data_IF_383168721991
#
_entry.id   IF_383168721991
#
_cell.length_a   1.000
_cell.length_b   1.000
_cell.length_c   1.000
_cell.angle_alpha   90.00
_cell.angle_beta   90.00
_cell.angle_gamma   90.00
#
_symmetry.space_group_name_H-M   'P 1'
#
loop_
_entity.id
_entity.type
_entity.pdbx_description
1 polymer ?
#
# COMPACT_ATOMS: atom_id res chain seq x y z
N UNK A 1 -4.66 -16.44 37.38
CA UNK A 1 -4.10 -15.12 37.16
C UNK A 1 -5.12 -14.63 37.04
N UNK A 2 -4.91 -12.93 37.72
CA UNK A 2 -5.52 -12.43 37.58
C UNK A 2 -5.99 -11.40 35.60
N UNK A 3 -7.33 -11.34 35.27
CA UNK A 3 -7.66 -11.11 34.32
C UNK A 3 -6.78 -9.47 33.80
N UNK A 4 -6.03 -8.97 34.52
CA UNK A 4 -5.44 -7.54 34.35
C UNK A 4 -3.92 -8.04 34.46
N UNK A 5 -3.74 -8.82 34.91
CA UNK A 5 -1.82 -9.22 34.52
C UNK A 5 -2.26 -10.11 33.07
N UNK A 6 -2.79 -10.64 32.09
CA UNK A 6 -3.04 -11.20 31.10
C UNK A 6 -2.92 -10.15 30.33
N UNK A 7 -3.67 -8.82 30.49
CA UNK A 7 -3.93 -8.01 29.23
C UNK A 7 -2.38 -7.16 29.43
N UNK A 8 -1.90 -6.88 30.45
CA UNK A 8 -0.78 -6.32 31.24
C UNK A 8 0.27 -6.85 30.52
N UNK A 9 0.69 -8.15 30.68
CA UNK A 9 1.91 -8.86 29.83
C UNK A 9 2.14 -8.42 28.51
N UNK A 10 1.30 -8.86 27.76
CA UNK A 10 1.89 -7.78 26.28
C UNK A 10 1.96 -6.57 26.04
N UNK A 11 1.95 -5.73 26.89
CA UNK A 11 2.18 -4.42 27.06
C UNK A 11 3.44 -4.29 27.52
N UNK A 12 4.19 -5.18 28.48
CA UNK A 12 5.20 -5.19 28.76
C UNK A 12 6.43 -5.63 27.83
N UNK A 13 6.04 -5.91 26.89
CA UNK A 13 7.51 -6.04 25.38
C UNK A 13 7.47 -5.06 24.63
N UNK A 14 8.74 -4.42 24.90
CA UNK A 14 9.17 -3.19 24.00
C UNK A 14 8.74 -3.32 22.87
N UNK A 15 8.85 -4.44 22.22
CA UNK A 15 8.01 -4.81 20.56
C UNK A 15 6.80 -4.45 20.53
N UNK A 16 5.78 -4.65 21.27
CA UNK A 16 4.26 -4.14 21.67
C UNK A 16 4.20 -2.62 22.06
N UNK A 17 4.96 -1.94 22.32
CA UNK A 17 4.89 -0.31 22.74
C UNK A 17 5.37 -0.13 21.30
N UNK A 18 6.66 -0.55 20.75
CA UNK A 18 6.79 0.40 19.65
C UNK A 18 5.74 0.01 18.60
N UNK A 19 4.66 -0.92 18.32
CA UNK A 19 3.69 -1.46 17.51
C UNK A 19 2.51 -0.62 17.73
N UNK A 20 2.34 -0.40 18.69
CA UNK A 20 1.14 0.71 19.41
C UNK A 20 1.44 2.13 18.54
N UNK A 21 2.67 2.64 19.35
CA UNK A 21 2.89 3.97 18.98
C UNK A 21 3.16 4.62 17.93
N UNK A 22 3.48 3.37 16.82
CA UNK A 22 3.07 3.37 15.37
C UNK A 22 1.88 2.88 14.79
N UNK A 23 1.38 2.45 15.22
CA UNK A 23 -0.40 2.31 14.90
C UNK A 23 -1.03 3.43 14.75
N UNK A 24 -0.76 3.88 16.80
CA UNK A 24 -1.46 5.36 16.31
C UNK A 24 -1.02 6.44 15.66
N UNK A 25 0.45 6.48 15.51
CA UNK A 25 0.70 7.72 14.62
C UNK A 25 0.39 7.39 12.89
N UNK A 26 0.33 6.22 12.30
CA UNK A 26 -0.11 5.60 11.40
C UNK A 26 -1.49 5.93 11.25
N UNK A 27 -2.39 5.33 12.00
CA UNK A 27 -4.02 5.57 12.19
C UNK A 27 -3.84 6.90 12.22
N UNK A 28 -3.39 8.00 13.17
CA UNK A 28 -4.03 9.18 12.86
C UNK A 28 -3.55 10.14 11.33
N UNK A 29 -2.73 9.78 10.71
CA UNK A 29 -2.23 10.22 9.63
C UNK A 29 -3.33 9.59 8.30
N UNK A 30 -3.54 8.27 8.78
CA UNK A 30 -4.49 7.24 7.90
C UNK A 30 -5.96 8.43 7.65
N UNK A 31 -6.26 8.85 9.29
CA UNK A 31 -7.54 9.00 9.16
C UNK A 31 -7.84 11.00 8.50
N UNK A 32 -6.59 11.00 8.60
CA UNK A 32 -7.06 12.18 8.05
C UNK A 32 -6.61 12.72 6.38
N UNK A 33 -5.79 11.58 5.99
CA UNK A 33 -5.92 11.68 4.51
C UNK A 33 -6.95 10.96 3.59
N UNK A 34 -7.33 10.19 4.62
CA UNK A 34 -8.83 9.44 4.40
C UNK A 34 -10.02 10.10 4.37
N UNK A 35 -10.16 11.49 5.27
CA UNK A 35 -11.04 12.49 5.11
C UNK A 35 -11.17 12.96 4.13
N UNK A 36 -9.86 13.70 3.67
CA UNK A 36 -9.53 14.60 2.42
C UNK A 36 -9.43 13.74 1.05
N UNK A 37 -8.89 12.55 0.93
CA UNK A 37 -9.54 11.49 -0.19
C UNK A 37 -11.22 11.57 -0.40
N UNK A 38 -12.13 10.97 0.47
CA UNK A 38 -13.20 11.26 0.17
C UNK A 38 -14.14 12.74 0.01
N UNK A 39 -13.68 13.40 0.10
CA UNK A 39 -14.03 15.21 0.14
C UNK A 39 -13.61 15.26 -1.40
N UNK A 40 -12.44 15.01 -2.19
CA UNK A 40 -11.99 14.68 -3.46
C UNK A 40 -12.64 13.67 -4.34
N UNK A 41 -13.53 12.86 -4.16
CA UNK A 41 -13.99 11.65 -4.87
C UNK A 41 -13.16 10.64 -4.83
N UNK A 42 -11.67 10.71 -4.32
CA UNK A 42 -10.84 9.56 -4.77
C UNK A 42 -10.92 8.53 -3.64
N UNK A 43 -12.75 7.73 -3.51
CA UNK A 43 -12.63 6.93 -2.34
C UNK A 43 -11.74 5.42 -2.79
N UNK A 44 -11.24 5.66 -4.59
CA UNK A 44 -10.90 4.32 -4.64
C UNK A 44 -9.39 4.37 -4.32
N UNK A 45 -8.61 5.65 -4.05
CA UNK A 45 -6.90 5.47 -4.62
C UNK A 45 -6.60 4.33 -3.50
N UNK A 46 -7.05 4.47 -2.00
CA UNK A 46 -6.64 3.89 -1.50
C UNK A 46 -5.61 2.34 -1.82
N UNK A 47 -7.40 2.05 -2.36
CA UNK A 47 -7.23 0.39 -2.39
C UNK A 47 -6.02 0.72 -4.03
N UNK A 48 -6.48 0.63 -4.70
CA UNK A 48 -5.42 1.04 -6.19
C UNK A 48 -3.96 1.01 -5.97
N UNK A 49 -3.55 2.10 -4.82
CA UNK A 49 -2.28 1.98 -4.71
C UNK A 49 -1.46 1.14 -3.73
N UNK A 50 -2.45 0.18 -2.84
CA UNK A 50 -1.94 -0.89 -2.46
C UNK A 50 -2.01 -1.53 -3.33
N UNK A 51 -2.55 -2.19 -4.29
CA UNK A 51 -2.53 -3.02 -5.10
C UNK A 51 -1.40 -3.22 -5.94
N UNK A 52 -1.03 -1.74 -6.51
CA UNK A 52 0.19 -1.38 -7.50
C UNK A 52 0.99 -1.62 -6.72
N UNK A 53 1.50 -1.71 -5.67
CA UNK A 53 2.71 -1.72 -5.35
C UNK A 53 3.06 -3.14 -4.86
N UNK A 54 2.58 -4.21 -5.19
CA UNK A 54 3.38 -5.75 -5.09
C UNK A 54 4.15 -5.81 -6.50
N UNK A 55 4.01 -5.45 -7.21
CA UNK A 55 5.25 -5.53 -8.27
C UNK A 55 6.41 -5.44 -8.02
N UNK A 56 6.04 -3.60 -7.35
CA UNK A 56 7.63 -3.49 -6.95
C UNK A 56 7.91 -3.89 -5.44
N UNK A 57 7.41 -5.07 -4.89
CA UNK A 57 8.06 -6.01 -3.61
C UNK A 57 8.75 -6.94 -4.46
N UNK A 58 7.99 -7.22 -5.15
CA UNK A 58 8.54 -8.97 -5.98
C UNK A 58 10.09 -8.57 -6.43
N UNK A 59 9.97 -7.21 -7.27
CA UNK A 59 11.08 -6.78 -8.13
C UNK A 59 12.14 -6.29 -6.96
N UNK A 60 11.64 -5.77 -5.77
CA UNK A 60 13.01 -5.49 -4.41
C UNK A 60 13.47 -7.38 -3.94
N UNK A 61 12.34 -8.04 -3.94
CA UNK A 61 13.05 -8.93 -3.65
C UNK A 61 14.14 -9.64 -4.44
N UNK A 62 13.37 -9.60 -5.53
CA UNK A 62 14.76 -10.35 -6.92
C UNK A 62 16.08 -9.78 -6.64
N UNK A 63 16.41 -8.22 -6.63
CA UNK A 63 17.14 -7.61 -6.38
C UNK A 63 18.04 -7.68 -5.04
N UNK A 64 17.16 -7.89 -4.16
CA UNK A 64 17.77 -7.88 -2.62
C UNK A 64 18.13 -6.42 -2.30
N UNK A 65 17.01 -5.30 -2.41
CA UNK A 65 16.82 -4.21 -2.16
C UNK A 65 15.95 -4.40 -1.19
N UNK A 66 15.80 -3.81 0.01
CA UNK A 66 15.14 -3.16 1.03
C UNK A 66 13.14 -3.33 0.28
N UNK A 67 12.33 -3.61 0.82
CA UNK A 67 10.98 -3.88 0.11
C UNK A 67 10.24 -2.00 -0.25
N UNK A 68 11.26 -1.73 1.19
CA UNK A 68 10.24 -0.27 1.00
C UNK A 68 10.67 0.46 -0.11
N UNK A 69 11.81 0.60 -0.65
CA UNK A 69 12.15 1.29 -1.62
C UNK A 69 11.47 0.76 -3.39
N UNK A 70 11.90 -0.15 -3.16
CA UNK A 70 10.63 -0.98 -4.50
C UNK A 70 9.18 -0.70 -4.19
N UNK A 71 9.04 -1.05 -2.92
CA UNK A 71 7.49 -0.44 -3.10
C UNK A 71 7.23 1.03 -2.96
N UNK A 72 7.70 1.94 -2.72
CA UNK A 72 7.92 3.25 -2.68
C UNK A 72 7.61 3.77 -4.31
N UNK A 73 8.98 3.05 -5.00
CA UNK A 73 9.72 3.35 -6.41
C UNK A 73 7.90 3.22 -7.21
N UNK A 74 7.49 1.91 -7.05
CA UNK A 74 6.38 1.11 -8.02
C UNK A 74 4.91 2.26 -7.55
N UNK A 75 4.67 2.37 -6.28
CA UNK A 75 3.53 3.58 -5.92
C UNK A 75 3.60 4.97 -6.71
N UNK A 76 5.05 5.43 -6.38
CA UNK A 76 4.88 6.70 -7.21
C UNK A 76 4.89 6.31 -8.71
N UNK A 77 5.14 5.40 -9.57
CA UNK A 77 4.73 4.96 -11.08
C UNK A 77 3.62 4.96 -11.23
N UNK A 78 2.96 4.24 -10.33
CA UNK A 78 1.09 3.96 -10.22
C UNK A 78 0.96 5.30 -10.23
N UNK A 79 0.76 6.13 -9.01
CA UNK A 79 0.20 7.97 -9.43
C UNK A 79 0.42 8.65 -10.60
N UNK A 80 2.24 8.57 -10.70
CA UNK A 80 1.72 9.45 -11.99
C UNK A 80 1.42 8.71 -13.45
N UNK A 81 1.43 7.35 -13.45
CA UNK A 81 0.65 6.80 -14.62
C UNK A 81 -0.73 7.47 -14.55
N UNK A 82 -1.46 7.48 -13.03
CA UNK A 82 -2.55 7.56 -13.24
C UNK A 82 -2.65 9.10 -13.51
N UNK A 83 -2.05 10.21 -12.94
CA UNK A 83 -1.82 11.73 -13.38
C UNK A 83 -1.72 11.79 -15.11
N UNK A 84 -0.79 10.90 -15.56
CA UNK A 84 -1.04 11.17 -17.12
C UNK A 84 -1.89 10.76 -17.48
N UNK A 85 -2.47 9.72 -17.36
CA UNK A 85 -3.79 9.46 -18.01
C UNK A 85 -4.85 10.29 -17.83
N UNK A 86 -5.25 11.08 -16.74
CA UNK A 86 -6.08 11.38 -15.96
C UNK A 86 -5.77 13.05 -17.29
N UNK A 87 -4.70 13.44 -17.31
CA UNK A 87 -4.72 14.74 -18.18
C UNK A 87 -4.84 14.76 -19.79
N UNK A 88 -4.44 13.42 -20.21
CA UNK A 88 -4.33 12.91 -22.01
C UNK A 88 -6.17 12.68 -21.68
N UNK A 89 -6.97 11.87 -20.83
CA UNK A 89 -8.05 11.84 -21.23
C UNK A 89 -9.34 12.24 -20.65
N UNK A 90 -10.81 12.22 -21.44
CA UNK A 90 -12.01 12.39 -20.28
C UNK A 90 -12.50 12.07 -19.97
N UNK A 91 -11.22 10.42 -19.08
CA UNK A 91 -12.52 8.85 -18.60
C UNK A 91 -12.42 9.71 -17.13
N UNK A 92 -13.25 8.87 -16.82
CA UNK A 92 -13.51 8.98 -15.06
C UNK A 92 -12.13 8.53 -14.24
N UNK A 93 -12.11 9.49 -13.57
CA UNK A 93 -10.84 9.19 -12.81
C UNK A 93 -10.87 7.73 -12.42
N UNK A 94 -11.79 7.44 -11.41
CA UNK A 94 -12.13 5.68 -11.18
C UNK A 94 -11.73 4.50 -12.08
N UNK A 95 -12.12 4.86 -13.20
CA UNK A 95 -11.84 3.85 -14.05
C UNK A 95 -10.27 3.96 -14.58
N UNK A 96 -9.65 5.42 -14.34
CA UNK A 96 -8.25 5.32 -14.50
C UNK A 96 -7.87 4.90 -13.58
N UNK A 97 -7.81 4.76 -12.18
CA UNK A 97 -7.49 4.29 -11.41
C UNK A 97 -7.06 2.70 -11.69
N UNK A 98 -8.91 2.41 -11.56
CA UNK A 98 -9.04 1.12 -12.22
C UNK A 98 -8.31 -0.04 -13.05
N UNK A 99 -7.83 0.76 -14.55
CA UNK A 99 -7.02 0.38 -15.29
C UNK A 99 -5.38 -0.03 -15.00
N UNK A 100 -5.13 1.16 -14.45
CA UNK A 100 -3.70 0.99 -13.73
C UNK A 100 -3.29 0.05 -12.92
N UNK A 101 -4.45 -0.13 -11.93
CA UNK A 101 -3.97 -1.01 -10.71
C UNK A 101 -4.70 -2.46 -11.79
N UNK A 102 -5.37 -2.73 -12.35
CA UNK A 102 -5.60 -4.09 -12.94
C UNK A 102 -4.15 -4.43 -13.47
N UNK A 103 -3.63 -3.82 -14.12
CA UNK A 103 -2.24 -4.08 -15.04
C UNK A 103 -1.11 -3.96 -14.25
N UNK A 104 -0.59 -3.51 -13.12
CA UNK A 104 0.17 -3.38 -12.04
C UNK A 104 0.14 -4.58 -11.78
N UNK A 105 -1.43 -5.00 -10.78
CA UNK A 105 -1.35 -6.51 -9.92
C UNK A 105 -1.19 -7.61 -11.32
N UNK A 106 -1.32 -7.67 -12.38
CA UNK A 106 -1.51 -8.48 -12.88
C UNK A 106 0.10 -8.57 -13.18
N UNK A 107 1.26 -7.11 -13.64
CA UNK A 107 2.50 -8.05 -13.97
C UNK A 107 3.37 -8.22 -12.33
N UNK A 108 2.71 -7.52 -11.18
CA UNK A 108 3.08 -8.52 -10.18
C UNK A 108 2.75 -9.84 -9.95
N UNK A 109 1.59 -10.65 -10.17
CA UNK A 109 1.10 -12.06 -10.38
C UNK A 109 2.16 -12.92 -11.76
N UNK A 110 2.38 -12.20 -12.39
CA UNK A 110 3.10 -13.02 -13.44
C UNK A 110 4.69 -12.77 -12.92
N UNK A 111 5.19 -11.95 -12.23
CA UNK A 111 6.36 -11.97 -11.97
C UNK A 111 6.45 -13.21 -10.42
N UNK A 112 5.49 -13.04 -9.78
CA UNK A 112 5.49 -13.85 -8.68
C UNK A 112 5.57 -15.91 -9.19
N UNK A 113 4.38 -15.71 -10.55
CA UNK A 113 4.44 -17.28 -10.77
C UNK A 113 5.86 -17.74 -11.84
N UNK A 114 6.40 -16.84 -12.69
CA UNK A 114 7.75 -17.32 -12.91
C UNK A 114 9.07 -16.98 -12.18
N UNK A 115 8.77 -16.69 -10.83
CA UNK A 115 10.07 -16.73 -9.53
C UNK A 115 9.26 -18.36 -8.89
N UNK A 116 8.64 -18.11 -8.29
CA UNK A 116 8.18 -19.68 -8.06
C UNK A 116 8.42 -21.15 -9.05
N UNK A 117 8.39 -20.86 -9.96
CA UNK A 117 8.14 -22.04 -10.98
C UNK A 117 9.82 -22.21 -11.48
N UNK A 118 10.86 -22.56 -9.87
CA UNK A 118 11.87 -23.68 -10.49
C UNK A 118 12.34 -24.33 -9.16
#
# INVERSE_FOLDING_TARGET
MDIIQFIVEPLQYAFMLKAVVVSIVVGAACALLSCFLILKGWSLLGDAISHAVLPGVVVAYIIGIPFSIGAFFFALLAVVMIGLIKTNTKIKEDAIMGIVFTTMFALGLILISKVTST
#
